data_IF_122016146877
#
_entry.id   IF_122016146877
#
_cell.length_a   1.000
_cell.length_b   1.000
_cell.length_c   1.000
_cell.angle_alpha   90.00
_cell.angle_beta   90.00
_cell.angle_gamma   90.00
#
_symmetry.space_group_name_H-M   'P 1'
#
loop_
_entity.id
_entity.type
_entity.pdbx_description
1 polymer ?
#
# COMPACT_ATOMS: atom_id res chain seq x y z
N UNK A 1 -0.78 57.53 -17.01
CA UNK A 1 -0.12 57.12 -17.76
C UNK A 1 1.19 57.71 -16.81
N UNK A 2 2.46 57.03 -16.82
CA UNK A 2 3.95 57.10 -16.55
C UNK A 2 4.02 58.67 -17.35
N UNK A 3 5.01 59.83 -16.40
CA UNK A 3 5.48 61.05 -16.66
C UNK A 3 6.48 60.18 -17.84
N UNK A 4 6.82 59.64 -17.88
CA UNK A 4 8.32 59.33 -19.25
C UNK A 4 8.00 59.29 -20.69
N UNK A 5 6.66 58.42 -20.76
CA UNK A 5 6.08 57.87 -21.88
C UNK A 5 5.83 59.18 -22.64
N UNK A 6 4.75 59.77 -21.76
CA UNK A 6 4.90 61.53 -22.52
C UNK A 6 5.70 62.41 -22.69
N UNK A 7 6.89 62.20 -21.62
CA UNK A 7 7.76 63.39 -22.34
C UNK A 7 9.16 62.56 -23.77
N UNK A 8 8.67 61.40 -23.70
CA UNK A 8 9.10 60.63 -25.17
C UNK A 8 8.46 61.07 -26.12
N UNK A 9 7.07 60.81 -26.07
CA UNK A 9 6.46 61.16 -27.01
C UNK A 9 6.50 62.76 -27.91
N UNK A 10 6.58 63.80 -26.59
CA UNK A 10 6.87 65.46 -27.05
C UNK A 10 8.08 65.18 -27.98
N UNK A 11 9.20 64.26 -27.37
CA UNK A 11 10.31 64.21 -27.95
C UNK A 11 11.02 63.58 -29.25
N UNK A 12 9.39 62.46 -29.22
CA UNK A 12 9.71 62.02 -30.91
C UNK A 12 9.07 62.94 -31.64
N UNK A 13 7.81 63.73 -31.27
CA UNK A 13 7.17 64.44 -31.89
C UNK A 13 7.64 65.85 -32.26
N UNK A 14 8.63 66.01 -31.42
CA UNK A 14 9.36 67.40 -31.65
C UNK A 14 10.81 66.72 -32.57
N UNK A 15 11.22 65.83 -32.51
CA UNK A 15 12.21 65.36 -33.75
C UNK A 15 11.56 65.12 -34.95
N UNK A 16 10.50 64.53 -34.78
CA UNK A 16 9.53 64.24 -36.66
C UNK A 16 9.15 65.99 -36.76
N UNK A 17 8.91 66.81 -36.24
CA UNK A 17 8.38 67.98 -36.33
C UNK A 17 9.81 69.00 -36.94
N UNK A 18 11.30 68.76 -36.06
CA UNK A 18 12.24 69.12 -36.64
C UNK A 18 13.17 68.48 -38.07
N UNK A 19 12.56 67.26 -38.16
CA UNK A 19 12.90 66.77 -39.39
C UNK A 19 12.05 67.16 -40.74
N UNK A 20 11.04 67.38 -40.10
CA UNK A 20 10.23 68.05 -41.36
C UNK A 20 10.74 69.69 -41.92
N UNK A 21 11.36 70.40 -40.55
CA UNK A 21 11.92 71.71 -41.45
C UNK A 21 12.70 72.20 -41.49
N UNK A 22 13.85 71.14 -41.57
CA UNK A 22 15.19 71.35 -42.17
C UNK A 22 15.31 71.66 -43.20
N UNK A 23 15.89 72.18 -44.40
CA UNK A 23 16.18 72.33 -45.41
C UNK A 23 17.37 71.61 -46.24
N UNK A 24 17.22 71.25 -47.39
CA UNK A 24 17.32 70.22 -48.18
C UNK A 24 19.18 69.94 -48.79
N UNK A 25 19.87 70.74 -47.49
CA UNK A 25 21.68 70.17 -47.32
C UNK A 25 21.87 69.30 -46.50
N UNK A 26 20.99 69.42 -45.59
CA UNK A 26 21.75 68.79 -44.30
C UNK A 26 21.06 66.66 -44.63
N UNK A 27 20.04 66.78 -44.95
CA UNK A 27 19.49 65.35 -45.24
C UNK A 27 20.57 64.47 -45.78
N UNK A 28 21.38 64.95 -46.83
CA UNK A 28 22.46 64.58 -47.77
C UNK A 28 23.41 64.17 -46.87
N UNK A 29 24.22 64.35 -45.64
CA UNK A 29 25.47 64.05 -45.10
C UNK A 29 24.99 62.85 -44.11
N UNK A 30 23.30 63.16 -43.71
CA UNK A 30 22.99 61.85 -42.81
C UNK A 30 22.66 60.55 -43.81
N UNK A 31 22.09 60.98 -44.70
CA UNK A 31 21.90 59.54 -45.61
C UNK A 31 23.50 59.62 -45.95
N UNK A 32 24.38 59.34 -46.19
CA UNK A 32 25.64 59.38 -46.94
C UNK A 32 26.81 58.46 -45.66
N UNK A 33 25.95 59.03 -44.22
CA UNK A 33 26.66 58.64 -43.12
C UNK A 33 25.62 57.18 -42.84
N UNK A 34 24.59 56.69 -43.04
CA UNK A 34 23.30 55.80 -43.08
C UNK A 34 23.97 54.64 -44.05
N UNK A 35 24.41 55.26 -45.21
CA UNK A 35 24.86 54.36 -46.44
C UNK A 35 26.24 53.72 -46.28
N UNK A 36 26.93 54.64 -45.16
CA UNK A 36 28.59 54.35 -45.58
C UNK A 36 28.77 53.06 -44.16
N UNK A 37 27.86 53.56 -43.04
CA UNK A 37 27.69 52.27 -41.62
C UNK A 37 26.96 50.96 -42.43
N UNK A 38 25.95 50.94 -43.33
CA UNK A 38 25.31 49.67 -43.65
C UNK A 38 25.94 48.66 -44.39
N UNK A 39 26.94 49.46 -45.42
CA UNK A 39 27.36 49.00 -46.54
C UNK A 39 28.00 47.84 -46.33
N UNK A 40 28.98 47.31 -45.15
CA UNK A 40 29.49 46.37 -45.03
C UNK A 40 28.50 45.21 -44.88
N UNK A 41 27.46 45.27 -44.39
CA UNK A 41 26.86 44.64 -43.37
C UNK A 41 25.61 43.92 -45.34
N UNK A 42 25.68 44.66 -45.91
CA UNK A 42 24.97 44.24 -47.37
C UNK A 42 25.56 43.67 -48.00
N UNK A 43 27.16 43.83 -48.44
CA UNK A 43 28.12 43.82 -49.23
C UNK A 43 28.78 42.79 -49.29
N UNK A 44 28.53 41.65 -48.09
CA UNK A 44 29.14 40.81 -47.13
C UNK A 44 27.99 39.21 -47.35
N UNK A 45 26.77 39.77 -48.61
CA UNK A 45 25.47 38.71 -48.57
C UNK A 45 25.96 37.14 -49.33
N UNK A 46 27.17 36.29 -49.11
CA UNK A 46 27.42 34.99 -48.93
C UNK A 46 27.84 34.07 -48.15
N UNK A 47 27.90 34.82 -47.07
CA UNK A 47 28.56 34.08 -45.67
C UNK A 47 27.31 34.16 -44.43
N UNK A 48 26.31 35.00 -45.18
CA UNK A 48 24.73 35.13 -44.17
C UNK A 48 24.07 33.87 -44.04
N UNK A 49 24.24 33.02 -44.92
CA UNK A 49 23.07 31.49 -45.27
C UNK A 49 23.78 30.85 -44.17
N UNK A 50 25.38 30.35 -43.76
CA UNK A 50 25.86 29.68 -42.93
C UNK A 50 25.26 30.02 -41.55
N UNK A 51 25.69 31.02 -41.18
CA UNK A 51 24.95 31.48 -39.40
C UNK A 51 23.81 31.60 -39.80
N UNK A 52 22.65 32.23 -40.39
CA UNK A 52 21.41 32.04 -40.53
C UNK A 52 20.81 30.59 -40.13
N UNK A 53 21.54 29.73 -40.97
CA UNK A 53 21.15 27.75 -40.94
C UNK A 53 21.80 27.66 -39.78
N UNK A 54 22.61 27.65 -39.03
CA UNK A 54 23.38 27.75 -37.84
C UNK A 54 22.42 28.00 -36.93
N UNK A 55 21.99 29.21 -36.69
CA UNK A 55 21.12 29.53 -35.77
C UNK A 55 19.75 28.84 -35.58
N UNK A 56 19.37 29.09 -36.77
CA UNK A 56 17.72 28.14 -37.12
C UNK A 56 17.90 26.43 -36.65
N UNK A 57 19.18 26.26 -36.62
CA UNK A 57 19.35 24.84 -37.03
C UNK A 57 19.48 24.60 -35.80
N UNK A 58 20.45 25.27 -34.44
CA UNK A 58 20.15 25.22 -33.05
C UNK A 58 19.08 25.75 -32.25
N UNK A 59 17.95 26.84 -32.61
CA UNK A 59 16.77 27.22 -32.30
C UNK A 59 15.52 25.49 -32.79
N UNK A 60 16.21 24.57 -34.11
CA UNK A 60 15.32 24.15 -33.95
C UNK A 60 15.77 22.99 -33.31
N UNK A 61 16.94 22.67 -33.00
CA UNK A 61 17.37 21.67 -31.86
C UNK A 61 16.95 21.74 -30.54
N UNK A 62 17.12 22.83 -30.43
CA UNK A 62 16.60 23.30 -28.74
C UNK A 62 14.94 22.81 -28.79
N UNK A 63 14.21 22.95 -29.53
CA UNK A 63 13.01 22.51 -29.59
C UNK A 63 12.61 21.15 -29.61
N UNK A 64 13.69 20.69 -30.60
CA UNK A 64 13.51 19.37 -30.96
C UNK A 64 13.75 18.48 -29.34
N UNK A 65 15.16 19.14 -28.70
CA UNK A 65 15.57 18.73 -27.53
C UNK A 65 13.99 18.35 -26.70
N UNK A 66 13.69 19.57 -26.41
CA UNK A 66 12.86 20.35 -25.18
C UNK A 66 11.28 18.72 -25.44
N UNK A 67 11.49 18.63 -27.08
CA UNK A 67 10.08 17.67 -26.74
C UNK A 67 10.90 16.30 -26.57
N UNK A 68 11.92 15.91 -27.55
CA UNK A 68 12.36 14.69 -26.75
C UNK A 68 12.49 14.72 -25.02
N UNK A 69 12.46 15.58 -24.64
CA UNK A 69 12.86 15.45 -22.94
C UNK A 69 11.08 15.27 -22.58
N UNK A 70 10.25 16.15 -22.92
CA UNK A 70 8.87 15.89 -23.00
C UNK A 70 8.00 14.42 -23.16
N UNK A 71 8.58 13.93 -24.57
CA UNK A 71 8.36 12.45 -24.48
C UNK A 71 8.91 11.51 -23.87
N UNK A 72 10.43 11.21 -23.46
CA UNK A 72 11.24 11.12 -22.54
C UNK A 72 10.57 10.85 -21.16
N UNK A 73 9.75 11.91 -20.39
CA UNK A 73 9.11 12.09 -19.43
C UNK A 73 7.81 11.30 -19.55
N UNK A 74 7.06 11.51 -20.33
CA UNK A 74 5.77 10.72 -20.69
C UNK A 74 5.96 9.14 -20.64
N UNK A 75 7.36 8.45 -21.52
CA UNK A 75 7.22 7.61 -21.66
C UNK A 75 7.62 6.87 -20.41
N UNK A 76 8.74 7.33 -19.54
CA UNK A 76 8.77 7.05 -17.82
C UNK A 76 8.10 6.97 -17.00
N UNK A 77 7.16 8.19 -17.05
CA UNK A 77 5.33 7.96 -16.29
C UNK A 77 4.58 6.69 -16.78
N UNK A 78 4.74 6.73 -17.96
CA UNK A 78 3.92 5.32 -18.65
C UNK A 78 4.68 4.03 -18.10
N UNK A 79 6.01 3.44 -18.26
CA UNK A 79 6.39 2.75 -17.59
C UNK A 79 6.46 3.02 -16.14
N UNK A 80 6.54 3.37 -15.01
CA UNK A 80 6.52 3.33 -14.13
C UNK A 80 4.76 3.03 -13.72
N UNK A 81 4.31 3.67 -14.07
CA UNK A 81 2.76 2.90 -14.05
C UNK A 81 2.17 1.46 -14.45
N UNK A 82 2.73 1.55 -15.58
CA UNK A 82 2.73 -0.19 -16.32
C UNK A 82 3.47 -0.87 -15.10
N UNK A 83 4.49 -0.87 -14.87
CA UNK A 83 5.47 -1.73 -13.47
C UNK A 83 4.68 -1.90 -12.19
N UNK A 84 4.26 -0.85 -12.05
CA UNK A 84 3.15 -0.64 -11.25
C UNK A 84 2.10 -1.85 -10.88
N UNK A 85 1.73 -1.94 -11.88
CA UNK A 85 0.67 -2.90 -12.44
C UNK A 85 0.23 -4.36 -12.07
N UNK A 86 2.07 -4.45 -13.24
CA UNK A 86 2.50 -5.73 -13.01
C UNK A 86 3.20 -6.02 -11.44
N UNK A 87 3.05 -5.71 -10.76
CA UNK A 87 3.79 -5.60 -9.35
C UNK A 87 2.71 -6.05 -8.62
N UNK A 88 1.43 -5.75 -8.66
CA UNK A 88 0.24 -5.53 -8.21
C UNK A 88 -0.64 -6.96 -8.75
N UNK A 89 -0.34 -6.97 -9.74
CA UNK A 89 -0.85 -8.38 -10.51
C UNK A 89 -0.28 -9.69 -10.51
N UNK A 90 1.31 -9.80 -9.82
CA UNK A 90 1.83 -10.68 -9.47
C UNK A 90 2.02 -10.70 -8.18
N UNK A 91 1.53 -10.06 -7.05
CA UNK A 91 1.44 -9.93 -6.02
C UNK A 91 0.03 -10.81 -5.69
N UNK A 92 -0.89 -10.44 -6.71
CA UNK A 92 -2.03 -10.88 -6.54
C UNK A 92 -2.47 -12.51 -7.02
N UNK A 93 -1.42 -12.74 -8.18
CA UNK A 93 -1.22 -14.06 -8.31
C UNK A 93 -0.86 -14.93 -7.53
N UNK A 94 0.32 -14.66 -6.85
CA UNK A 94 0.76 -15.28 -5.69
C UNK A 94 0.13 -15.53 -4.37
N UNK A 95 -0.84 -14.27 -4.07
CA UNK A 95 -1.95 -14.67 -3.18
C UNK A 95 -2.96 -15.82 -3.97
N UNK A 96 -3.56 -15.50 -4.46
CA UNK A 96 -3.89 -16.81 -5.53
C UNK A 96 -3.72 -18.23 -5.47
N UNK A 97 -2.29 -18.09 -5.53
CA UNK A 97 -1.43 -19.56 -5.96
C UNK A 97 -1.65 -20.16 -4.36
N UNK A 98 -1.11 -19.48 -3.65
CA UNK A 98 -1.37 -19.66 -2.02
C UNK A 98 -2.52 -19.88 -1.59
N UNK A 99 -3.58 -19.32 -1.83
CA UNK A 99 -5.13 -19.72 -1.62
C UNK A 99 -5.44 -21.28 -1.88
N UNK A 100 -4.90 -21.40 -3.65
CA UNK A 100 -5.51 -22.68 -3.96
C UNK A 100 -4.41 -23.31 -3.58
N UNK A 101 -3.58 -23.04 -3.26
CA UNK A 101 -2.40 -24.32 -2.46
C UNK A 101 -2.85 -24.99 -1.46
N UNK A 102 -3.59 -23.97 -0.22
CA UNK A 102 -3.88 -24.39 0.74
C UNK A 102 -5.39 -24.79 1.15
N UNK A 103 -5.91 -24.50 0.17
CA UNK A 103 -7.25 -25.43 0.05
C UNK A 103 -7.42 -26.80 -0.99
N UNK A 104 -6.18 -26.75 -1.76
CA UNK A 104 -5.74 -28.38 -2.03
C UNK A 104 -5.24 -29.62 -1.03
N UNK A 105 -4.16 -28.56 -0.11
CA UNK A 105 -3.38 -29.73 1.50
C UNK A 105 -4.46 -29.78 2.63
N UNK A 106 -5.32 -28.44 2.91
CA UNK A 106 -6.33 -29.08 4.06
C UNK A 106 -7.35 -29.83 3.55
N UNK A 107 -7.36 -30.49 4.53
CA UNK A 107 -8.53 -31.48 4.95
C UNK A 107 -10.06 -30.89 5.45
N UNK A 108 -10.26 -29.46 5.46
CA UNK A 108 -11.37 -28.94 6.06
C UNK A 108 -11.98 -28.47 4.25
N UNK A 109 -13.17 -28.42 4.22
CA UNK A 109 -13.98 -27.55 3.30
C UNK A 109 -13.67 -26.07 3.78
N UNK A 110 -12.99 -25.04 2.83
CA UNK A 110 -12.65 -24.09 2.90
C UNK A 110 -13.03 -22.76 1.94
N UNK A 111 -13.54 -21.66 2.50
CA UNK A 111 -14.19 -20.61 1.83
C UNK A 111 -12.73 -19.34 2.15
N UNK A 112 -12.04 -19.27 0.87
CA UNK A 112 -11.45 -18.49 0.84
C UNK A 112 -11.91 -16.72 0.78
N UNK A 113 -11.25 -15.91 2.11
CA UNK A 113 -11.98 -14.70 1.85
C UNK A 113 -11.05 -13.30 2.12
N UNK A 114 -11.33 -12.67 1.40
CA UNK A 114 -9.96 -10.92 1.45
C UNK A 114 -10.45 -10.08 2.82
N UNK A 115 -9.83 -9.71 3.72
CA UNK A 115 -9.88 -8.91 4.93
C UNK A 115 -9.45 -7.20 4.32
N UNK A 116 -10.78 -6.51 4.27
CA UNK A 116 -10.82 -5.40 3.49
C UNK A 116 -11.18 -4.52 4.82
N UNK A 117 -11.20 -4.80 5.98
CA UNK A 117 -11.13 -3.81 7.23
C UNK A 117 -10.64 -4.54 8.19
N UNK A 118 -9.93 -3.93 9.02
CA UNK A 118 -9.12 -4.10 10.42
C UNK A 118 -9.08 -2.94 11.11
N UNK A 119 -9.91 -3.40 12.32
CA UNK A 119 -10.63 -2.42 13.47
C UNK A 119 -8.49 -1.91 14.35
N UNK A 120 -8.27 -0.47 14.46
CA UNK A 120 -7.01 -0.21 15.31
C UNK A 120 -6.67 -1.05 16.62
N UNK A 121 -5.18 -1.56 16.88
CA UNK A 121 -4.90 -2.13 17.95
C UNK A 121 -5.73 -2.01 19.45
N UNK A 122 -6.58 -0.89 19.82
CA UNK A 122 -6.18 -0.61 21.13
C UNK A 122 -7.70 -0.53 21.64
N UNK A 123 -8.81 -1.00 20.66
CA UNK A 123 -10.48 -1.37 21.54
C UNK A 123 -11.02 -2.71 20.81
N UNK A 124 -10.20 -3.30 20.35
CA UNK A 124 -10.97 -4.55 19.83
C UNK A 124 -10.67 -5.32 18.59
N UNK A 125 -9.93 -6.79 18.61
CA UNK A 125 -9.12 -6.94 17.46
C UNK A 125 -10.03 -7.83 16.61
N UNK A 126 -11.16 -6.95 16.42
CA UNK A 126 -11.89 -7.62 14.69
C UNK A 126 -11.53 -7.02 13.34
N UNK A 127 -11.83 -7.99 12.33
CA UNK A 127 -11.51 -7.65 10.91
C UNK A 127 -12.67 -8.40 10.09
N UNK A 128 -12.83 -7.01 9.37
CA UNK A 128 -14.22 -7.58 8.25
C UNK A 128 -13.29 -8.42 7.07
N UNK A 129 -14.43 -9.20 6.08
CA UNK A 129 -13.77 -10.00 5.15
C UNK A 129 -14.98 -9.64 4.12
N UNK A 130 -14.52 -10.07 3.02
CA UNK A 130 -15.75 -9.74 1.67
C UNK A 130 -16.28 -10.69 1.33
N UNK A 131 -16.85 -11.79 2.25
CA UNK A 131 -17.19 -13.39 2.05
C UNK A 131 -18.62 -12.91 3.27
N UNK A 132 -19.88 -13.82 2.92
CA UNK A 132 -20.89 -13.13 3.51
C UNK A 132 -22.16 -14.51 3.90
N UNK A 133 -23.33 -14.53 4.00
CA UNK A 133 -24.15 -15.03 3.90
C UNK A 133 -24.46 -16.22 2.55
N UNK A 134 -24.03 -15.20 1.44
CA UNK A 134 -24.14 -15.46 -0.08
C UNK A 134 -22.69 -16.54 -0.46
N UNK A 135 -22.06 -16.53 0.35
CA UNK A 135 -21.11 -17.50 0.46
C UNK A 135 -20.83 -18.78 1.05
N UNK A 136 -22.41 -18.72 1.69
CA UNK A 136 -22.28 -20.42 2.96
C UNK A 136 -22.28 -19.86 4.17
N UNK A 137 -21.60 -18.93 4.34
CA UNK A 137 -21.71 -18.65 5.97
C UNK A 137 -22.72 -18.10 6.22
N UNK A 138 -23.42 -19.53 7.09
CA UNK A 138 -24.70 -20.01 7.71
C UNK A 138 -24.86 -19.01 8.51
N UNK A 139 -26.47 -17.92 8.40
CA UNK A 139 -26.54 -17.23 9.85
C UNK A 139 -26.81 -17.70 11.12
N UNK A 140 -26.66 -19.50 11.50
CA UNK A 140 -26.81 -19.93 11.54
C UNK A 140 -26.00 -19.83 13.04
N UNK A 141 -27.05 -19.27 14.75
CA UNK A 141 -26.28 -18.47 15.73
C UNK A 141 -25.43 -20.24 16.69
N UNK A 142 -25.64 -21.03 16.22
CA UNK A 142 -25.18 -22.65 16.37
C UNK A 142 -23.44 -22.70 15.73
N UNK A 143 -23.53 -21.90 14.97
CA UNK A 143 -22.23 -21.96 13.68
C UNK A 143 -21.32 -21.34 13.43
N UNK A 144 -20.34 -20.98 15.00
CA UNK A 144 -19.47 -19.96 14.68
C UNK A 144 -18.31 -20.68 14.14
N UNK A 145 -17.99 -20.52 13.02
CA UNK A 145 -17.28 -20.85 11.94
C UNK A 145 -15.83 -19.94 12.38
N UNK A 146 -14.88 -21.60 12.18
CA UNK A 146 -14.05 -21.01 12.55
C UNK A 146 -12.68 -20.47 11.15
N UNK A 147 -11.92 -19.46 11.65
CA UNK A 147 -10.97 -18.91 10.37
C UNK A 147 -9.66 -19.12 10.57
N UNK A 148 -9.19 -19.63 9.78
CA UNK A 148 -7.62 -19.92 9.85
C UNK A 148 -6.57 -18.46 8.55
N UNK A 149 -5.44 -18.85 9.05
CA UNK A 149 -4.52 -18.15 8.09
C UNK A 149 -4.31 -18.64 7.20
N UNK A 150 -3.52 -18.46 5.51
CA UNK A 150 -2.77 -19.14 4.64
C UNK A 150 -1.95 -19.98 4.89
N UNK A 151 -1.00 -19.99 6.23
CA UNK A 151 -0.05 -21.02 7.13
C UNK A 151 -0.71 -21.94 7.78
N UNK A 152 -2.23 -22.22 7.75
CA UNK A 152 -3.09 -22.78 8.29
C UNK A 152 -3.59 -22.72 10.10
N UNK A 153 -2.96 -21.03 10.42
CA UNK A 153 -2.61 -21.18 11.86
C UNK A 153 -3.90 -20.43 12.17
N UNK A 154 -4.38 -20.57 13.35
CA UNK A 154 -5.89 -19.91 13.91
C UNK A 154 -5.79 -18.73 14.36
N UNK A 155 -6.53 -18.08 13.12
CA UNK A 155 -7.31 -16.07 13.28
C UNK A 155 -7.68 -16.29 14.02
N UNK A 156 -9.07 -17.19 14.14
CA UNK A 156 -10.05 -16.54 15.38
C UNK A 156 -11.83 -17.39 14.38
N UNK A 157 -12.30 -16.83 15.10
CA UNK A 157 -13.78 -17.12 14.36
C UNK A 157 -14.92 -15.64 14.22
N UNK A 158 -15.66 -16.61 13.41
CA UNK A 158 -16.95 -15.44 12.51
C UNK A 158 -17.39 -15.24 13.85
N UNK A 159 -18.16 -14.26 13.65
CA UNK A 159 -18.96 -13.34 15.05
C UNK A 159 -20.17 -12.66 14.16
N UNK A 160 -20.33 -12.10 13.19
CA UNK A 160 -21.31 -11.73 12.79
C UNK A 160 -21.09 -11.50 11.29
N UNK A 161 -21.97 -12.50 10.83
CA UNK A 161 -22.13 -12.51 8.75
C UNK A 161 -23.50 -11.71 8.31
N UNK A 162 -23.02 -10.64 7.89
CA UNK A 162 -23.98 -10.33 6.42
C UNK A 162 -24.28 -10.39 5.74
N UNK A 163 -24.66 -10.28 4.26
CA UNK A 163 -25.03 -10.82 3.00
C UNK A 163 -23.86 -10.81 2.30
N UNK A 164 -22.79 -9.77 2.55
CA UNK A 164 -21.92 -9.63 1.57
C UNK A 164 -19.80 -9.33 2.55
N UNK A 165 -20.36 -9.48 3.39
CA UNK A 165 -19.68 -8.60 4.45
C UNK A 165 -19.92 -9.16 5.74
N UNK A 166 -18.51 -10.23 6.48
CA UNK A 166 -18.59 -10.61 7.74
C UNK A 166 -17.55 -10.17 8.67
N UNK A 167 -18.00 -10.09 9.93
CA UNK A 167 -16.93 -9.64 11.10
C UNK A 167 -16.57 -11.22 11.56
N UNK A 168 -15.24 -11.10 12.32
CA UNK A 168 -13.72 -12.15 12.17
C UNK A 168 -13.69 -11.81 13.74
N UNK A 169 -14.20 -12.03 14.90
CA UNK A 169 -13.26 -12.17 16.38
C UNK A 169 -12.20 -12.89 16.34
N UNK A 170 -10.97 -11.77 16.37
CA UNK A 170 -9.44 -12.13 16.39
C UNK A 170 -9.56 -13.42 17.52
N UNK A 171 -8.22 -14.30 17.95
CA UNK A 171 -8.04 -15.03 19.55
C UNK A 171 -6.94 -14.20 20.15
N UNK A 172 -6.57 -13.07 19.41
CA UNK A 172 -5.79 -11.97 20.10
C UNK A 172 -6.81 -10.95 20.81
N UNK A 173 -8.40 -11.31 20.91
CA UNK A 173 -9.14 -10.88 21.58
C UNK A 173 -9.40 -11.00 22.85
N UNK A 174 -9.25 -10.06 24.37
CA UNK A 174 -9.69 -10.68 25.43
C UNK A 174 -10.69 -11.54 25.62
N UNK A 175 -11.83 -11.15 24.93
CA UNK A 175 -12.63 -11.97 24.52
C UNK A 175 -13.22 -13.22 24.14
N UNK A 176 -12.54 -13.52 23.35
CA UNK A 176 -11.95 -14.87 22.14
C UNK A 176 -10.98 -16.06 23.03
N UNK A 177 -11.96 -17.03 23.81
CA UNK A 177 -11.19 -18.24 24.32
C UNK A 177 -11.52 -19.09 23.15
N UNK A 178 -9.97 -20.02 23.38
CA UNK A 178 -9.84 -21.17 23.00
C UNK A 178 -9.41 -21.86 23.59
N UNK A 179 -10.33 -23.17 23.92
CA UNK A 179 -9.34 -24.05 24.35
C UNK A 179 -8.13 -25.10 23.76
N UNK A 180 -7.21 -25.31 23.77
CA UNK A 180 -5.60 -25.61 23.83
C UNK A 180 -4.97 -26.27 24.02
N UNK A 181 -4.32 -27.29 23.56
CA UNK A 181 -3.43 -28.38 24.41
C UNK A 181 -1.91 -28.07 23.78
N UNK A 182 -1.11 -28.24 24.83
CA UNK A 182 0.51 -28.21 24.51
C UNK A 182 1.07 -29.77 23.55
N UNK A 183 1.58 -29.44 22.76
CA UNK A 183 2.25 -30.85 22.10
C UNK A 183 3.05 -31.92 22.88
N UNK A 184 2.95 -33.04 23.03
CA UNK A 184 3.39 -33.67 23.62
C UNK A 184 3.55 -34.06 25.46
N UNK A 185 2.26 -33.30 25.81
CA UNK A 185 1.67 -32.96 27.06
C UNK A 185 0.40 -33.62 27.52
N UNK A 186 -0.30 -33.69 28.59
CA UNK A 186 -1.52 -33.91 29.10
C UNK A 186 -1.68 -31.90 29.27
N UNK A 187 -1.13 -31.24 28.99
CA UNK A 187 -1.68 -29.97 30.06
C UNK A 187 -2.79 -29.24 28.53
N UNK A 188 -3.95 -28.88 29.37
CA UNK A 188 -4.83 -28.61 28.00
C UNK A 188 -5.61 -27.03 29.30
N UNK A 189 -5.46 -26.09 28.54
CA UNK A 189 -5.88 -24.50 28.91
C UNK A 189 -6.49 -24.12 28.07
N UNK A 190 -6.53 -22.67 28.22
CA UNK A 190 -7.85 -21.53 27.31
C UNK A 190 -6.65 -20.61 27.17
N UNK A 191 -6.70 -20.25 25.55
CA UNK A 191 -5.83 -19.35 24.94
C UNK A 191 -6.82 -17.65 25.49
N UNK A 192 -6.34 -16.87 26.04
CA UNK A 192 -7.11 -15.61 25.88
C UNK A 192 -5.87 -14.30 25.14
N UNK A 193 -6.63 -13.25 24.11
CA UNK A 193 -5.45 -12.18 23.92
C UNK A 193 -4.78 -11.44 24.43
N UNK A 194 -3.53 -11.05 25.15
CA UNK A 194 -3.03 -10.00 25.63
C UNK A 194 -2.88 -8.76 24.76
N UNK A 195 -3.28 -7.88 25.67
CA UNK A 195 -3.17 -6.88 25.32
C UNK A 195 -1.67 -6.10 25.18
N UNK A 196 -1.17 -5.66 24.09
CA UNK A 196 0.21 -5.25 23.76
C UNK A 196 0.44 -3.80 23.48
N UNK A 197 1.10 -3.20 23.86
CA UNK A 197 1.23 -1.67 23.53
C UNK A 197 1.87 -1.43 21.96
N UNK A 198 1.03 -0.41 21.54
CA UNK A 198 1.20 -0.36 20.22
C UNK A 198 2.40 -0.17 19.86
N UNK A 199 2.31 -1.25 18.20
CA UNK A 199 3.71 -1.42 17.58
C UNK A 199 4.13 -2.35 17.94
N UNK A 200 4.09 -3.44 18.95
CA UNK A 200 4.33 -4.71 19.07
C UNK A 200 3.61 -5.55 18.88
N UNK A 201 4.13 -7.05 18.69
CA UNK A 201 3.76 -8.32 18.25
C UNK A 201 2.60 -8.98 19.00
N UNK A 202 1.54 -8.84 18.88
CA UNK A 202 0.21 -9.55 19.49
C UNK A 202 0.68 -10.76 20.44
N UNK A 203 0.81 -10.83 21.19
CA UNK A 203 0.80 -12.05 22.45
C UNK A 203 -0.27 -12.62 22.78
N UNK A 204 0.13 -13.85 23.20
CA UNK A 204 -1.71 -14.63 23.43
C UNK A 204 -0.79 -15.33 24.95
N UNK A 205 -1.92 -15.29 25.86
CA UNK A 205 -1.70 -16.26 27.08
C UNK A 205 -2.52 -17.56 27.26
N UNK A 206 -2.01 -18.51 27.58
CA UNK A 206 -2.89 -19.93 28.46
C UNK A 206 -2.77 -20.02 29.66
N UNK A 207 -3.90 -19.96 30.18
CA UNK A 207 -4.52 -20.08 31.36
C UNK A 207 -4.96 -21.04 31.75
N UNK A 208 -4.97 -21.65 33.45
CA UNK A 208 -5.45 -23.10 33.87
C UNK A 208 -4.35 -23.82 33.89
N UNK A 209 -3.34 -23.70 33.64
CA UNK A 209 -2.01 -25.20 33.53
C UNK A 209 -1.66 -25.54 34.55
N UNK A 210 -1.36 -26.82 34.61
CA UNK A 210 -0.58 -27.38 35.98
C UNK A 210 0.04 -26.48 36.73
N UNK A 211 0.17 -26.71 37.66
CA UNK A 211 1.29 -25.75 38.37
C UNK A 211 2.52 -26.69 38.42
N UNK A 212 2.49 -27.32 38.39
CA UNK A 212 3.67 -28.98 38.39
C UNK A 212 3.82 -28.62 36.64
N UNK A 213 2.49 -28.60 35.59
CA UNK A 213 3.20 -28.80 33.78
C UNK A 213 4.83 -28.26 33.78
N UNK A 214 5.30 -28.89 32.89
CA UNK A 214 6.69 -29.27 32.45
C UNK A 214 6.94 -28.50 31.24
N UNK A 215 6.43 -27.22 31.00
CA UNK A 215 6.42 -26.64 29.75
C UNK A 215 7.80 -26.01 29.73
N UNK A 216 8.17 -26.13 28.45
CA UNK A 216 9.42 -25.54 27.62
C UNK A 216 9.28 -25.00 26.65
N UNK A 217 10.03 -23.44 26.73
CA UNK A 217 10.18 -22.46 25.32
C UNK A 217 10.27 -23.30 24.10
N UNK A 218 9.38 -22.64 22.82
CA UNK A 218 9.37 -23.55 21.66
C UNK A 218 8.71 -24.70 21.59
N UNK A 219 7.74 -24.99 22.43
CA UNK A 219 6.82 -26.08 22.43
C UNK A 219 5.47 -25.51 22.09
N UNK A 220 5.32 -26.47 21.02
CA UNK A 220 3.73 -26.53 20.33
C UNK A 220 2.39 -26.21 20.46
N UNK A 221 1.47 -24.89 20.43
CA UNK A 221 -0.06 -24.99 20.91
C UNK A 221 -1.09 -25.40 19.56
N UNK A 222 -1.84 -26.06 20.43
CA UNK A 222 -3.04 -26.87 19.35
C UNK A 222 -4.17 -26.26 19.52
N UNK A 223 -4.86 -26.57 18.47
CA UNK A 223 -6.38 -26.26 19.37
C UNK A 223 -7.13 -27.72 20.21
N UNK A 224 -7.50 -28.24 21.31
CA UNK A 224 -8.14 -29.38 21.34
C UNK A 224 -9.31 -29.92 21.02
N UNK A 225 -10.45 -29.12 20.49
CA UNK A 225 -11.56 -29.36 19.90
C UNK A 225 -12.88 -29.67 21.02
N UNK A 226 -12.54 -29.17 22.21
CA UNK A 226 -13.70 -29.84 23.24
C UNK A 226 -14.71 -28.34 23.26
N UNK A 227 -14.14 -26.94 22.94
CA UNK A 227 -15.18 -26.54 22.93
C UNK A 227 -15.71 -26.64 21.51
N UNK A 228 -16.30 -27.43 21.10
CA UNK A 228 -16.76 -27.29 19.71
C UNK A 228 -16.87 -26.25 18.77
N UNK A 229 -16.00 -25.36 19.27
CA UNK A 229 -16.06 -23.89 18.65
C UNK A 229 -14.87 -24.10 17.76
N UNK A 230 -13.80 -24.76 17.77
CA UNK A 230 -12.65 -24.74 16.42
C UNK A 230 -12.19 -26.34 16.69
N UNK A 231 -12.23 -26.62 15.33
CA UNK A 231 -11.92 -28.31 15.08
C UNK A 231 -10.60 -28.40 15.90
N UNK A 232 -10.03 -29.79 16.59
CA UNK A 232 -8.73 -30.21 17.01
C UNK A 232 -7.50 -29.68 15.93
N UNK A 233 -6.18 -29.49 16.52
CA UNK A 233 -5.20 -29.87 15.55
C UNK A 233 -4.72 -28.79 15.06
N UNK A 234 -5.56 -27.29 15.03
CA UNK A 234 -5.48 -26.10 14.26
C UNK A 234 -4.22 -25.37 15.52
N UNK A 235 -2.85 -25.11 14.30
CA UNK A 235 -1.68 -24.28 15.14
C UNK A 235 -2.05 -22.87 15.57
N UNK A 236 -1.53 -23.32 16.58
CA UNK A 236 -2.23 -22.05 17.49
C UNK A 236 -0.60 -20.68 17.70
N UNK A 237 0.37 -21.67 17.94
CA UNK A 237 1.63 -21.16 18.32
C UNK A 237 2.69 -21.89 18.93
N UNK A 238 3.14 -20.75 19.45
CA UNK A 238 4.87 -21.66 20.37
C UNK A 238 4.88 -20.74 21.91
N UNK A 239 5.11 -21.90 22.90
CA UNK A 239 5.53 -21.37 23.97
C UNK A 239 6.53 -20.46 24.29
N UNK A 240 6.92 -19.20 24.81
CA UNK A 240 7.89 -18.07 24.95
C UNK A 240 8.30 -18.61 26.31
N UNK A 241 7.61 -18.41 27.18
CA UNK A 241 7.67 -18.16 28.91
C UNK A 241 6.35 -18.99 29.51
N UNK A 242 7.06 -19.45 30.41
CA UNK A 242 6.18 -20.21 31.48
C UNK A 242 6.09 -20.07 33.02
N UNK A 243 5.09 -18.96 33.93
CA UNK A 243 4.69 -18.41 34.91
C UNK A 243 3.63 -19.18 35.87
N UNK A 244 4.30 -19.89 37.01
CA UNK A 244 3.06 -20.40 38.17
C UNK A 244 3.01 -18.97 38.80
N UNK A 245 1.53 -18.85 38.04
CA UNK A 245 0.53 -18.54 39.38
C UNK A 245 0.00 -18.52 40.27
N UNK A 246 -0.52 -17.84 41.29
CA UNK A 246 -1.29 -18.18 42.55
C UNK A 246 -1.90 -19.76 42.74
N UNK A 247 -3.18 -19.72 41.87
CA UNK A 247 -4.35 -20.58 41.36
C UNK A 247 -3.52 -21.86 40.59
N UNK A 248 -3.13 -21.22 39.22
CA UNK A 248 -2.79 -21.83 38.08
C UNK A 248 -1.75 -21.31 37.54
N UNK A 249 -1.09 -22.03 35.96
CA UNK A 249 0.40 -22.07 35.95
C UNK A 249 -0.45 -21.34 34.27
N UNK A 250 0.65 -20.23 33.73
CA UNK A 250 0.27 -19.27 32.32
C UNK A 250 1.56 -19.31 31.79
N UNK A 251 1.35 -19.78 30.80
CA UNK A 251 2.39 -19.55 29.70
C UNK A 251 1.99 -18.47 28.70
N UNK A 252 2.95 -18.11 28.14
CA UNK A 252 2.90 -16.45 27.19
C UNK A 252 2.90 -17.38 25.45
N UNK A 253 2.35 -16.91 24.83
CA UNK A 253 2.34 -17.95 23.55
C UNK A 253 2.91 -16.51 22.64
N UNK A 254 3.95 -16.94 21.88
CA UNK A 254 3.80 -16.09 20.22
C UNK A 254 3.21 -17.53 19.33
N UNK A 255 1.90 -16.27 18.70
CA UNK A 255 1.15 -16.82 17.79
C UNK A 255 2.31 -17.29 16.64
N UNK A 256 1.25 -18.37 15.97
CA UNK A 256 2.06 -18.57 14.68
C UNK A 256 1.14 -17.83 13.46
N UNK A 257 0.19 -17.19 13.36
CA UNK A 257 -0.19 -16.26 12.31
C UNK A 257 0.53 -14.68 12.87
N UNK A 258 0.68 -13.81 11.72
CA UNK A 258 0.84 -12.38 11.70
C UNK A 258 0.01 -11.60 11.41
N UNK A 259 -0.96 -11.51 12.65
CA UNK A 259 -1.70 -10.50 12.81
C UNK A 259 -1.91 -9.47 12.03
N UNK A 260 -0.37 -8.65 11.76
CA UNK A 260 -0.18 -7.48 11.21
C UNK A 260 -0.15 -7.51 10.03
N UNK A 261 -0.26 -8.37 9.28
CA UNK A 261 0.23 -8.70 7.68
C UNK A 261 -0.68 -9.51 7.44
N UNK A 262 -2.08 -9.56 7.90
CA UNK A 262 -3.48 -10.46 7.30
C UNK A 262 -3.97 -9.47 6.50
N UNK A 263 -4.12 -10.42 5.39
CA UNK A 263 -4.30 -9.72 3.93
C UNK A 263 -5.73 -10.97 3.60
N UNK A 264 -5.35 -12.40 3.42
CA UNK A 264 -6.30 -13.20 3.12
C UNK A 264 -6.75 -14.36 4.60
N UNK A 265 -7.60 -14.61 4.55
CA UNK A 265 -7.89 -15.95 5.58
C UNK A 265 -9.16 -16.53 4.96
N UNK A 266 -9.19 -18.13 5.52
CA UNK A 266 -9.83 -19.36 5.06
C UNK A 266 -11.07 -19.57 6.37
N UNK A 267 -12.14 -19.46 5.89
CA UNK A 267 -13.19 -20.39 6.58
C UNK A 267 -13.57 -21.25 6.51
N UNK A 268 -13.73 -22.58 7.35
CA UNK A 268 -13.74 -23.37 7.52
C UNK A 268 -15.35 -23.22 7.34
N UNK A 269 -16.03 -24.23 6.60
CA UNK A 269 -17.65 -24.43 6.36
C UNK A 269 -17.94 -25.86 6.61
N UNK A 270 -17.15 -26.65 6.50
CA UNK A 270 -17.42 -28.16 7.23
C UNK A 270 -16.98 -28.07 8.66
N UNK A 271 -18.22 -28.12 9.57
CA UNK A 271 -17.67 -28.78 11.09
C UNK A 271 -17.41 -30.05 11.43
N UNK A 272 -16.43 -30.86 11.71
CA UNK A 272 -16.49 -32.47 12.23
C UNK A 272 -17.07 -32.36 13.31
N UNK A 273 -18.40 -32.65 13.14
CA UNK A 273 -19.22 -32.71 14.41
C UNK A 273 -20.84 -32.75 13.64
N UNK A 274 -21.38 -33.60 12.97
CA UNK A 274 -22.49 -33.76 12.31
C UNK A 274 -21.99 -35.20 12.05
#
# INVERSE_FOLDING_TARGET
MKPLNFLALILFVAGLVWVFTLSEKSVRHIQQSYYSAISPLISKGSETEAFANKFLEEVEHSADLEKRIEQVIEQRDRFKLIAGRVRELEAENNQLRNALDFKKKTQFDVVAARVIRKQPQMWGKTIEIDRGTDDGFEADPEFDLCVLASNGGLVGRLQLSGEQISSVLLITDEISQVSAEVEGTSEVGIIVGRQTTFGQTPRLRLRYLSKTAILKKGMKVYTDGRGKLFPPNIPIGTIEDFEVGPVYGEAEIKPAVDFTNLKNVFVITDSPGG
#
